data_IF_619432083459
#
_entry.id   IF_619432083459
#
_cell.length_a   1.000
_cell.length_b   1.000
_cell.length_c   1.000
_cell.angle_alpha   90.00
_cell.angle_beta   90.00
_cell.angle_gamma   90.00
#
_symmetry.space_group_name_H-M   'P 1'
#
loop_
_entity.id
_entity.type
_entity.pdbx_description
1 polymer ?
#
# COMPACT_ATOMS: atom_id res chain seq x y z
N UNK A 1 -6.26 11.48 12.01
CA UNK A 1 -5.94 10.89 10.68
C UNK A 1 -6.65 9.33 11.95
N UNK A 2 -7.03 8.18 10.70
CA UNK A 2 -7.85 7.18 11.09
C UNK A 2 -6.53 6.44 12.00
N UNK A 3 -7.05 5.82 12.89
CA UNK A 3 -6.92 4.65 13.53
C UNK A 3 -7.52 3.53 13.23
N UNK A 4 -6.10 2.22 13.61
CA UNK A 4 -7.15 1.12 12.58
C UNK A 4 -8.19 0.86 13.92
N UNK A 5 -8.22 1.49 15.38
CA UNK A 5 -8.54 0.35 16.09
C UNK A 5 -10.26 1.27 15.86
N UNK A 6 -10.27 2.46 15.54
CA UNK A 6 -11.57 3.03 15.56
C UNK A 6 -12.42 2.07 14.44
N UNK A 7 -11.75 1.50 13.51
CA UNK A 7 -12.76 0.43 12.81
C UNK A 7 -13.42 -0.81 13.41
N UNK A 8 -12.86 -0.96 14.63
CA UNK A 8 -13.39 -2.52 15.40
C UNK A 8 -14.91 -2.59 15.47
N UNK A 9 -15.73 -1.74 15.16
CA UNK A 9 -16.88 -1.72 15.38
C UNK A 9 -17.90 -1.44 13.72
N UNK A 10 -16.72 -0.86 13.33
CA UNK A 10 -17.34 -0.96 11.90
C UNK A 10 -16.06 -1.00 10.97
N UNK A 11 -16.19 -1.95 9.29
CA UNK A 11 -15.15 -1.99 8.63
C UNK A 11 -16.09 -1.98 7.76
N UNK A 12 -14.97 -1.20 6.43
CA UNK A 12 -16.02 -1.37 4.89
C UNK A 12 -15.96 -2.89 4.20
N UNK A 13 -14.92 -3.31 4.27
CA UNK A 13 -14.51 -4.80 4.15
C UNK A 13 -15.33 -5.91 4.73
N UNK A 14 -15.85 -5.46 5.92
CA UNK A 14 -16.60 -6.44 6.90
C UNK A 14 -17.50 -7.37 6.10
N UNK A 15 -17.27 -8.50 5.66
CA UNK A 15 -18.32 -9.20 4.68
C UNK A 15 -17.97 -9.15 3.27
N UNK A 16 -16.54 -8.15 3.06
CA UNK A 16 -16.40 -8.43 1.80
C UNK A 16 -15.89 -9.23 1.22
N UNK A 17 -15.50 -9.56 -0.22
CA UNK A 17 -14.52 -10.89 -0.37
C UNK A 17 -13.53 -10.39 -1.44
N UNK A 18 -12.36 -10.48 -0.90
CA UNK A 18 -11.30 -10.47 -1.96
C UNK A 18 -11.44 -11.35 -3.61
N UNK A 19 -11.77 -10.39 -4.47
CA UNK A 19 -11.69 -10.61 -6.05
C UNK A 19 -10.30 -11.08 -6.61
N UNK A 20 -9.66 -9.88 -6.14
CA UNK A 20 -8.45 -10.21 -7.09
C UNK A 20 -7.36 -9.84 -5.46
N UNK A 21 -6.22 -10.00 -6.16
CA UNK A 21 -5.10 -9.96 -5.13
C UNK A 21 -3.60 -9.53 -5.37
N UNK A 22 -3.00 -8.49 -5.60
CA UNK A 22 -1.33 -8.05 -6.13
C UNK A 22 -0.81 -7.69 -5.10
N UNK A 23 0.35 -8.31 -4.31
CA UNK A 23 1.43 -7.98 -4.26
C UNK A 23 2.50 -8.11 -4.14
N UNK A 24 2.86 -7.08 -4.01
CA UNK A 24 4.44 -6.38 -4.88
C UNK A 24 5.08 -5.78 -3.50
N UNK A 25 5.98 -6.95 -3.68
CA UNK A 25 7.09 -6.91 -2.52
C UNK A 25 8.24 -5.80 -3.09
N UNK A 26 8.93 -4.88 -1.87
CA UNK A 26 9.72 -3.66 -1.99
C UNK A 26 10.63 -4.04 -1.16
N UNK A 27 11.46 -5.17 -0.93
CA UNK A 27 12.62 -4.97 0.75
C UNK A 27 11.77 -5.50 1.79
N UNK A 28 11.67 -4.68 2.62
CA UNK A 28 10.85 -5.13 4.07
C UNK A 28 9.38 -4.70 4.13
N UNK A 29 9.26 -3.66 2.73
CA UNK A 29 7.75 -3.41 2.66
C UNK A 29 7.34 -4.92 1.72
N UNK A 30 5.97 -4.87 2.11
CA UNK A 30 4.84 -5.17 0.66
C UNK A 30 3.93 -4.66 0.73
N UNK A 31 3.19 -3.58 -0.75
CA UNK A 31 2.50 -3.11 -1.04
C UNK A 31 1.36 -4.49 -1.14
N UNK A 32 0.21 -4.62 -1.00
CA UNK A 32 -0.89 -5.46 -1.26
C UNK A 32 -2.20 -4.47 -2.03
N UNK A 33 -2.36 -5.09 -2.93
CA UNK A 33 -3.00 -4.44 -3.96
C UNK A 33 -4.99 -4.97 -3.91
N UNK A 34 -5.70 -5.27 -3.12
CA UNK A 34 -6.55 -5.60 -3.22
C UNK A 34 -8.03 -5.26 -3.95
N UNK A 35 -8.57 -6.23 -4.75
CA UNK A 35 -10.20 -6.05 -5.19
C UNK A 35 -11.19 -6.42 -4.26
N UNK A 36 -12.13 -5.54 -3.83
CA UNK A 36 -12.70 -6.25 -2.84
C UNK A 36 -14.48 -5.97 -3.56
N UNK A 37 -15.31 -7.01 -3.37
CA UNK A 37 -16.15 -6.48 -3.69
C UNK A 37 -17.14 -6.28 -2.51
N UNK A 38 -18.48 -5.63 -2.59
CA UNK A 38 -19.46 -5.54 -1.57
C UNK A 38 -20.03 -6.35 -1.24
N UNK A 39 -20.65 -6.62 0.16
CA UNK A 39 -21.04 -7.91 0.66
C UNK A 39 -22.37 -8.50 -0.44
N UNK A 40 -22.73 -7.34 -1.20
CA UNK A 40 -24.12 -7.90 -2.17
C UNK A 40 -23.66 -7.99 -3.80
N UNK A 41 -22.01 -7.81 -3.71
CA UNK A 41 -21.47 -7.86 -4.64
C UNK A 41 -21.76 -6.91 -6.23
N UNK A 42 -22.66 -6.27 -5.23
CA UNK A 42 -22.73 -5.03 -6.99
C UNK A 42 -22.13 -4.15 -7.00
N UNK A 43 -20.83 -3.87 -6.24
CA UNK A 43 -19.86 -2.62 -6.19
C UNK A 43 -18.53 -3.54 -6.11
N UNK A 44 -17.03 -2.68 -6.15
CA UNK A 44 -15.95 -2.93 -6.26
C UNK A 44 -15.21 -1.74 -5.87
N UNK A 45 -14.35 -2.14 -4.83
CA UNK A 45 -13.44 -0.95 -4.22
C UNK A 45 -11.96 -1.51 -3.81
N UNK A 46 -11.05 -0.59 -3.62
CA UNK A 46 -9.61 -1.14 -3.79
C UNK A 46 -9.05 -1.21 -2.62
N UNK A 47 -8.64 -2.47 -1.83
CA UNK A 47 -7.98 -1.69 -0.52
C UNK A 47 -6.51 -2.03 -0.98
N UNK A 48 -5.32 -0.77 -0.53
CA UNK A 48 -3.92 -0.93 -0.40
C UNK A 48 -3.20 -0.75 0.66
N UNK A 49 -2.35 -1.97 1.12
CA UNK A 49 -1.77 -2.21 2.57
C UNK A 49 -0.72 -2.52 2.14
N UNK A 50 0.04 -1.15 3.11
CA UNK A 50 1.43 -1.02 3.38
C UNK A 50 1.75 -1.97 4.32
N UNK A 51 2.68 -3.11 3.91
CA UNK A 51 3.04 -3.99 5.33
C UNK A 51 4.59 -3.81 5.27
N UNK A 52 5.46 -3.51 6.64
CA UNK A 52 6.64 -3.67 6.71
C UNK A 52 6.91 -3.95 7.59
N UNK A 53 7.67 -5.08 7.80
CA UNK A 53 8.66 -5.66 8.68
C UNK A 53 9.24 -4.87 9.53
N UNK A 54 9.44 -5.23 10.79
CA UNK A 54 10.22 -5.02 12.10
C UNK A 54 10.61 -5.75 13.07
N UNK A 55 11.69 -6.01 12.85
CA UNK A 55 12.79 -6.95 13.76
C UNK A 55 12.89 -6.18 15.38
N UNK A 56 12.20 -7.55 16.30
CA UNK A 56 12.03 -6.95 17.33
C UNK A 56 13.33 -7.37 18.34
N UNK A 57 13.68 -7.05 19.64
CA UNK A 57 15.05 -7.32 20.25
C UNK A 57 15.38 -8.76 21.39
N UNK A 58 14.14 -9.38 20.50
CA UNK A 58 14.06 -10.70 20.63
C UNK A 58 14.62 -11.99 19.04
N UNK A 59 14.79 -10.87 18.86
CA UNK A 59 14.84 -11.56 17.05
C UNK A 59 13.42 -12.48 16.34
N UNK A 60 12.22 -11.45 16.96
CA UNK A 60 11.97 -11.85 15.95
C UNK A 60 11.12 -10.48 15.50
N UNK A 61 9.50 -11.28 14.43
CA UNK A 61 9.67 -9.64 13.66
C UNK A 61 7.98 -9.61 13.97
N UNK A 62 7.90 -8.37 13.79
CA UNK A 62 6.44 -7.78 14.00
C UNK A 62 6.10 -6.99 12.80
N UNK A 63 5.19 -6.76 12.12
CA UNK A 63 4.63 -6.36 11.01
C UNK A 63 3.77 -5.06 11.15
N UNK A 64 3.93 -3.61 11.17
CA UNK A 64 3.55 -2.39 10.75
C UNK A 64 2.54 -2.62 9.51
N UNK A 65 1.72 -2.28 9.63
CA UNK A 65 0.46 -2.22 8.11
C UNK A 65 -0.52 -1.15 8.40
N UNK A 66 -0.94 -0.49 7.35
CA UNK A 66 -1.38 0.79 6.87
C UNK A 66 -2.36 0.74 5.63
N UNK A 67 -3.70 0.74 5.80
CA UNK A 67 -4.58 0.57 4.86
C UNK A 67 -5.58 1.60 4.72
N UNK A 68 -5.15 1.90 2.94
CA UNK A 68 -6.24 2.82 2.76
C UNK A 68 -7.51 1.77 2.05
N UNK A 69 -8.34 2.87 2.05
CA UNK A 69 -9.38 2.33 0.81
C UNK A 69 -9.38 3.46 -0.26
N UNK A 70 -9.71 2.83 -1.71
CA UNK A 70 -10.07 3.53 -2.85
C UNK A 70 -11.10 2.72 -3.32
N UNK A 71 -12.04 3.91 -3.55
CA UNK A 71 -13.26 3.42 -3.80
C UNK A 71 -13.01 4.30 -5.30
N UNK A 72 -14.22 3.69 -6.77
CA UNK A 72 -14.05 3.40 -7.69
C UNK A 72 -14.04 5.16 -8.22
N UNK A 73 -14.90 5.93 -7.70
CA UNK A 73 -14.72 7.20 -8.24
C UNK A 73 -13.64 8.01 -7.71
N UNK A 74 -12.71 7.25 -7.33
CA UNK A 74 -11.31 8.31 -7.30
C UNK A 74 -10.32 7.12 -7.66
N UNK A 75 -10.28 6.17 -8.30
CA UNK A 75 -9.70 5.59 -8.68
C UNK A 75 -8.61 6.28 -10.15
N UNK A 76 -9.26 7.10 -10.89
CA UNK A 76 -8.63 7.80 -11.99
C UNK A 76 -7.98 8.97 -11.36
N UNK A 77 -8.36 9.64 -10.66
CA UNK A 77 -7.38 10.97 -9.81
C UNK A 77 -6.55 9.92 -9.13
N UNK A 78 -7.01 9.07 -7.92
CA UNK A 78 -5.59 8.72 -7.44
C UNK A 78 -4.55 8.31 -8.28
N UNK A 79 -4.56 7.57 -9.28
CA UNK A 79 -3.83 7.07 -10.05
C UNK A 79 -2.87 8.33 -10.83
N UNK A 80 -3.43 9.27 -11.38
CA UNK A 80 -3.04 10.55 -11.95
C UNK A 80 -2.40 11.15 -10.89
N UNK A 81 -2.39 11.59 -10.16
CA UNK A 81 -1.80 12.08 -8.56
C UNK A 81 -1.00 11.75 -8.30
N UNK A 82 -0.43 10.31 -8.38
CA UNK A 82 0.70 9.14 -8.23
C UNK A 82 1.24 9.55 -9.58
N UNK A 83 0.80 9.21 -10.37
CA UNK A 83 2.03 9.33 -11.73
C UNK A 83 2.36 10.81 -11.94
N UNK A 84 1.98 11.50 -11.58
CA UNK A 84 2.22 12.71 -11.60
C UNK A 84 3.28 13.34 -10.69
N UNK A 85 2.89 12.82 -9.44
CA UNK A 85 4.41 12.92 -8.30
C UNK A 85 5.43 12.11 -8.37
N UNK A 86 5.16 11.20 -9.03
CA UNK A 86 6.27 10.18 -9.50
C UNK A 86 6.97 10.79 -10.98
N UNK A 87 6.76 11.13 -11.82
CA UNK A 87 6.99 12.42 -12.73
C UNK A 87 7.65 13.22 -12.29
N UNK A 88 7.47 13.75 -11.43
CA UNK A 88 8.26 14.88 -11.08
C UNK A 88 9.09 14.86 -10.52
N UNK A 89 9.53 13.76 -9.40
CA UNK A 89 10.33 12.94 -8.95
C UNK A 89 11.57 12.36 -10.35
N UNK A 90 11.01 11.73 -11.05
CA UNK A 90 11.89 11.56 -12.31
C UNK A 90 12.54 12.47 -13.09
N UNK A 91 11.91 13.68 -12.91
CA UNK A 91 12.36 14.37 -14.12
C UNK A 91 12.86 15.36 -13.17
N UNK A 92 12.54 16.17 -12.20
CA UNK A 92 13.19 17.12 -11.79
C UNK A 92 13.73 17.12 -11.08
N UNK A 93 13.93 16.04 -10.26
CA UNK A 93 14.89 15.69 -8.93
C UNK A 93 15.93 14.56 -9.49
N UNK A 94 15.70 13.47 -10.23
CA UNK A 94 17.56 12.79 -10.78
C UNK A 94 17.21 13.33 -12.48
N UNK A 95 16.47 14.29 -12.75
CA UNK A 95 17.09 14.65 -14.42
C UNK A 95 16.61 13.53 -15.16
N UNK A 96 15.68 12.56 -15.00
CA UNK A 96 15.00 11.61 -16.05
C UNK A 96 15.43 10.19 -15.96
N UNK A 97 16.09 9.99 -14.90
CA UNK A 97 15.92 8.47 -14.29
C UNK A 97 15.99 8.03 -13.16
N UNK A 98 15.34 7.24 -12.38
CA UNK A 98 15.43 7.30 -10.76
C UNK A 98 16.49 6.19 -10.76
N UNK A 99 17.47 6.73 -9.92
CA UNK A 99 18.66 5.17 -9.42
C UNK A 99 17.68 5.02 -8.31
N UNK A 100 18.01 3.46 -8.98
CA UNK A 100 17.49 1.90 -8.03
C UNK A 100 18.43 1.13 -7.60
N UNK A 101 18.70 0.84 -6.26
CA UNK A 101 19.62 -0.41 -6.24
C UNK A 101 18.61 -1.90 -6.45
N UNK A 102 19.84 -2.38 -7.18
CA UNK A 102 18.65 -3.54 -7.23
C UNK A 102 18.56 -4.89 -6.31
N UNK A 103 19.50 -4.59 -5.33
CA UNK A 103 19.16 -5.77 -4.02
C UNK A 103 18.98 -4.73 -2.52
N UNK A 104 17.85 -3.71 -2.58
CA UNK A 104 17.72 -3.48 -1.75
C UNK A 104 16.31 -3.55 -0.49
N UNK A 105 16.47 -5.29 -0.99
CA UNK A 105 15.35 -6.02 -0.18
C UNK A 105 16.09 -5.97 1.90
N UNK A 106 17.56 -5.66 1.62
CA UNK A 106 17.74 -5.98 2.75
C UNK A 106 18.26 -4.23 3.37
N UNK A 107 17.95 -3.11 3.00
CA UNK A 107 18.36 -1.56 2.76
C UNK A 107 17.07 -1.31 4.23
N UNK A 108 17.43 -0.63 4.86
CA UNK A 108 16.74 0.18 5.97
C UNK A 108 15.95 1.49 5.26
N UNK A 109 15.02 1.66 4.99
CA UNK A 109 14.73 2.44 3.47
C UNK A 109 14.80 3.77 4.74
N UNK A 110 14.31 3.87 6.13
CA UNK A 110 14.50 4.69 6.77
C UNK A 110 15.66 5.18 7.22
N UNK A 111 17.13 4.43 7.08
CA UNK A 111 18.39 4.79 7.20
C UNK A 111 18.87 5.95 5.94
N UNK A 112 18.24 5.72 5.30
CA UNK A 112 18.20 6.78 3.66
C UNK A 112 18.51 7.78 3.66
#
# INVERSE_FOLDING_TARGET
MYKEDYNRSYSPDQGAEDVYSKPVRAGKRTYFFDVKSTRDKSDFYLTVTESKRRTLQDGSYAYDKHKIFLYKEDFEKFREGLDEVIAYVKDQCFGGEIPVREDYGDVEFEDL
#
